data_IF_132216094099
#
_entry.id   IF_132216094099
#
_cell.length_a   1.000
_cell.length_b   1.000
_cell.length_c   1.000
_cell.angle_alpha   90.00
_cell.angle_beta   90.00
_cell.angle_gamma   90.00
#
_symmetry.space_group_name_H-M   'P 1'
#
loop_
_entity.id
_entity.type
_entity.pdbx_description
1 polymer ?
#
# COMPACT_ATOMS: atom_id res chain seq x y z
N UNK A 1 -42.29 -66.70 -4.86
CA UNK A 1 -42.47 -64.95 -5.34
C UNK A 1 -41.95 -64.32 -4.16
N UNK A 2 -40.47 -63.72 -4.66
CA UNK A 2 -39.97 -62.69 -3.65
C UNK A 2 -39.39 -61.72 -4.17
N UNK A 3 -39.93 -60.49 -3.47
CA UNK A 3 -39.63 -59.19 -3.98
C UNK A 3 -38.38 -58.43 -4.27
N UNK A 4 -37.84 -58.20 -5.26
CA UNK A 4 -36.60 -57.44 -5.25
C UNK A 4 -36.68 -56.13 -4.76
N UNK A 5 -35.22 -55.81 -4.00
CA UNK A 5 -35.14 -54.89 -3.66
C UNK A 5 -33.74 -54.05 -4.59
N UNK A 6 -34.70 -52.84 -4.93
CA UNK A 6 -33.99 -51.80 -5.77
C UNK A 6 -32.87 -50.93 -4.33
N UNK A 7 -32.08 -50.82 -4.81
CA UNK A 7 -30.75 -50.19 -4.18
C UNK A 7 -31.00 -48.68 -4.83
N UNK A 8 -31.45 -47.91 -4.20
CA UNK A 8 -31.21 -46.29 -4.51
C UNK A 8 -29.88 -45.73 -4.12
N UNK A 9 -29.21 -46.00 -5.04
CA UNK A 9 -27.82 -44.81 -5.20
C UNK A 9 -27.57 -43.64 -4.62
N UNK A 10 -27.70 -43.13 -3.80
CA UNK A 10 -27.26 -41.89 -3.51
C UNK A 10 -25.89 -40.95 -4.40
N UNK A 11 -26.27 -40.48 -5.48
CA UNK A 11 -25.49 -39.91 -6.00
C UNK A 11 -24.73 -38.44 -5.28
N UNK A 12 -23.56 -38.36 -4.66
CA UNK A 12 -22.64 -37.43 -4.04
C UNK A 12 -22.37 -36.39 -5.15
N UNK A 13 -23.43 -34.84 -4.89
CA UNK A 13 -23.13 -33.99 -6.18
C UNK A 13 -21.63 -33.73 -5.21
N UNK A 14 -20.91 -33.99 -6.20
CA UNK A 14 -19.37 -33.04 -5.78
C UNK A 14 -20.04 -31.29 -6.53
N UNK A 15 -19.77 -30.60 -5.30
CA UNK A 15 -20.22 -28.93 -5.49
C UNK A 15 -19.18 -28.64 -6.21
N UNK A 16 -19.21 -28.04 -7.45
CA UNK A 16 -17.96 -27.44 -7.98
C UNK A 16 -16.73 -26.53 -7.06
N UNK A 17 -15.91 -26.95 -7.22
CA UNK A 17 -15.18 -25.29 -6.09
C UNK A 17 -15.25 -24.19 -7.07
N UNK A 18 -15.61 -23.29 -5.67
CA UNK A 18 -16.21 -21.96 -5.92
C UNK A 18 -14.83 -21.13 -7.06
N UNK A 19 -15.00 -20.29 -8.08
CA UNK A 19 -14.50 -19.82 -8.75
C UNK A 19 -13.28 -19.20 -8.41
N UNK A 20 -11.94 -19.50 -8.42
CA UNK A 20 -11.45 -18.41 -7.66
C UNK A 20 -11.36 -17.06 -7.71
N UNK A 21 -11.45 -15.92 -6.97
CA UNK A 21 -11.19 -14.64 -6.38
C UNK A 21 -10.59 -14.13 -7.86
N UNK A 22 -11.40 -13.40 -8.87
CA UNK A 22 -10.71 -13.00 -10.10
C UNK A 22 -10.16 -11.35 -9.72
N UNK A 23 -9.78 -11.28 -8.60
CA UNK A 23 -9.07 -9.54 -8.23
C UNK A 23 -8.05 -9.62 -7.15
N UNK A 24 -7.07 -9.24 -7.47
CA UNK A 24 -5.46 -8.84 -6.64
C UNK A 24 -6.04 -7.77 -5.70
N UNK A 25 -5.63 -8.54 -4.39
CA UNK A 25 -5.85 -7.42 -3.06
C UNK A 25 -4.78 -6.62 -3.08
N UNK A 26 -4.90 -5.59 -2.97
CA UNK A 26 -3.37 -4.29 -2.46
C UNK A 26 -3.25 -3.69 -1.33
N UNK A 27 -2.64 -3.84 -0.31
CA UNK A 27 -2.39 -3.21 0.94
C UNK A 27 -1.49 -2.57 0.81
N UNK A 28 -1.50 -1.11 1.01
CA UNK A 28 -0.66 -0.47 0.48
C UNK A 28 0.16 0.61 2.08
N UNK A 29 1.08 0.14 2.53
CA UNK A 29 1.49 0.40 3.89
C UNK A 29 2.53 1.17 4.33
N UNK A 30 1.97 2.60 4.78
CA UNK A 30 3.19 3.11 5.40
C UNK A 30 3.60 3.05 5.98
N UNK A 31 5.54 3.32 5.81
CA UNK A 31 6.42 2.88 6.71
C UNK A 31 5.92 3.72 8.14
N UNK A 32 6.44 3.03 9.09
CA UNK A 32 6.13 3.39 10.51
C UNK A 32 6.87 4.84 10.58
N UNK A 33 7.27 5.79 12.14
CA UNK A 33 7.54 6.72 12.49
C UNK A 33 8.68 6.63 12.68
N UNK A 34 9.43 7.80 12.37
CA UNK A 34 10.83 7.77 12.19
C UNK A 34 11.11 9.23 13.31
N UNK A 35 12.52 9.61 13.53
CA UNK A 35 12.74 10.23 14.18
C UNK A 35 12.14 12.23 14.20
N UNK A 36 12.32 12.27 12.54
CA UNK A 36 12.26 13.23 11.64
C UNK A 36 10.71 13.66 11.01
N UNK A 37 9.71 12.50 11.54
CA UNK A 37 8.31 12.54 10.70
C UNK A 37 7.37 13.95 11.57
N UNK A 38 7.20 14.66 10.39
CA UNK A 38 6.20 15.78 10.44
C UNK A 38 7.14 17.05 11.12
N UNK A 39 8.48 16.69 10.59
CA UNK A 39 9.49 17.98 11.27
C UNK A 39 10.03 17.97 9.41
N UNK A 40 10.51 16.95 9.41
CA UNK A 40 12.05 17.20 7.83
C UNK A 40 10.77 16.50 6.93
N UNK A 41 11.62 17.36 5.64
CA UNK A 41 11.04 16.59 4.27
C UNK A 41 11.94 15.45 3.77
N UNK A 42 12.33 14.57 4.60
CA UNK A 42 13.78 13.59 4.29
C UNK A 42 13.79 13.06 3.07
N UNK A 43 12.43 12.57 2.14
CA UNK A 43 13.06 11.93 0.74
C UNK A 43 13.39 10.76 0.23
N UNK A 44 14.36 11.07 -0.20
CA UNK A 44 14.93 9.51 -0.63
C UNK A 44 16.37 9.45 0.02
N UNK A 45 17.03 10.48 1.19
CA UNK A 45 18.06 10.34 2.01
C UNK A 45 18.10 9.49 2.67
N UNK A 46 19.79 8.58 2.43
CA UNK A 46 19.68 7.11 3.63
C UNK A 46 19.77 7.38 4.74
N UNK A 47 19.89 6.37 5.19
CA UNK A 47 20.46 6.31 6.85
C UNK A 47 19.31 6.90 7.84
N UNK A 48 17.98 6.81 6.87
CA UNK A 48 16.51 7.41 8.20
C UNK A 48 15.63 6.28 8.74
N UNK A 49 16.04 5.26 9.65
CA UNK A 49 15.35 4.27 10.48
C UNK A 49 14.20 4.69 11.18
N UNK A 50 13.66 3.36 11.54
CA UNK A 50 12.18 3.76 12.30
C UNK A 50 12.77 3.93 13.80
N UNK A 51 12.12 5.09 14.16
CA UNK A 51 12.02 5.64 16.04
C UNK A 51 11.88 4.41 16.65
N UNK A 52 12.00 3.85 17.69
CA UNK A 52 10.87 3.07 18.27
C UNK A 52 9.60 2.85 18.38
N UNK A 53 8.84 3.83 18.77
CA UNK A 53 7.33 4.25 18.21
C UNK A 53 7.37 3.63 16.88
N UNK A 54 7.85 3.51 16.02
CA UNK A 54 7.62 3.52 14.93
C UNK A 54 7.92 2.05 14.59
N UNK A 55 9.17 1.30 15.42
CA UNK A 55 9.26 -0.38 15.75
C UNK A 55 7.81 -0.94 16.18
N UNK A 56 7.25 -0.27 17.04
CA UNK A 56 6.31 -0.55 17.47
C UNK A 56 4.84 -0.58 16.93
N UNK A 57 4.52 0.42 16.24
CA UNK A 57 3.61 1.08 14.78
C UNK A 57 3.90 -0.47 13.90
N UNK A 58 5.00 -0.86 13.10
CA UNK A 58 5.62 -2.13 13.08
C UNK A 58 4.59 -3.44 13.10
N UNK A 59 4.93 -3.77 14.58
CA UNK A 59 4.88 -5.09 14.98
C UNK A 59 3.17 -5.14 15.38
N UNK A 60 2.75 -4.11 15.30
CA UNK A 60 0.89 -3.79 15.54
C UNK A 60 0.46 -4.02 13.99
N UNK A 61 0.87 -3.60 12.84
CA UNK A 61 0.50 -3.57 11.48
C UNK A 61 0.63 -5.16 10.95
N UNK A 62 1.57 -5.77 11.73
CA UNK A 62 1.97 -7.02 11.12
C UNK A 62 1.27 -7.85 11.80
N UNK A 63 0.52 -7.76 13.07
CA UNK A 63 -0.09 -8.40 13.43
C UNK A 63 -1.42 -8.63 12.67
N UNK A 64 -2.01 -7.35 12.61
CA UNK A 64 -3.46 -6.89 11.80
C UNK A 64 -2.79 -7.90 10.31
N UNK A 65 -2.36 -7.64 9.55
CA UNK A 65 -1.48 -8.41 8.48
C UNK A 65 -1.75 -9.71 8.40
N UNK A 66 -1.61 -10.32 10.01
CA UNK A 66 -1.09 -11.66 9.88
C UNK A 66 -2.50 -12.09 10.11
N UNK A 67 -4.24 -11.85 10.41
CA UNK A 67 -5.13 -12.27 10.52
C UNK A 67 -5.96 -12.17 9.13
N UNK A 68 -5.22 -12.13 8.44
CA UNK A 68 -5.50 -12.49 6.76
C UNK A 68 -5.58 -13.34 6.27
N UNK A 69 -6.28 -14.41 6.01
CA UNK A 69 -6.34 -15.84 5.50
C UNK A 69 -4.74 -16.32 4.35
N UNK A 70 -4.33 -15.06 3.67
CA UNK A 70 -3.55 -15.16 2.84
C UNK A 70 -2.88 -14.05 2.54
N UNK A 71 -1.61 -14.13 2.50
CA UNK A 71 -0.39 -13.12 1.32
C UNK A 71 0.40 -13.77 1.16
N UNK A 72 0.60 -13.59 -0.22
CA UNK A 72 1.16 -13.55 -1.38
C UNK A 72 2.81 -13.30 -1.68
N UNK A 73 2.69 -11.35 -1.33
CA UNK A 73 4.29 -11.18 -1.13
C UNK A 73 4.13 -9.71 -0.12
N UNK A 74 5.16 -9.45 -0.02
CA UNK A 74 5.66 -8.43 0.36
C UNK A 74 6.65 -7.82 0.04
N UNK A 75 5.67 -6.27 -0.54
CA UNK A 75 7.41 -5.34 -1.55
C UNK A 75 7.47 -4.19 -0.54
N UNK A 76 8.44 -3.65 -0.59
CA UNK A 76 8.68 -2.79 0.25
C UNK A 76 9.98 -1.75 -0.82
N UNK A 77 9.98 -0.10 -0.69
CA UNK A 77 10.59 0.75 -0.82
C UNK A 77 11.91 0.34 -0.59
N UNK A 78 13.11 0.44 -1.46
CA UNK A 78 14.29 -0.05 -0.68
C UNK A 78 14.99 1.09 0.12
N UNK A 79 14.15 2.38 1.23
CA UNK A 79 14.42 2.24 1.98
C UNK A 79 14.83 2.19 2.92
N UNK A 80 15.46 2.41 4.32
CA UNK A 80 15.84 1.87 5.42
C UNK A 80 14.11 1.79 6.42
N UNK A 81 13.24 2.91 6.59
CA UNK A 81 12.30 2.94 7.55
C UNK A 81 11.32 1.86 6.56
N UNK A 82 10.84 1.94 5.22
CA UNK A 82 10.02 0.61 4.93
C UNK A 82 10.46 -0.29 4.85
N UNK A 83 11.99 -0.63 4.81
CA UNK A 83 12.47 -1.88 4.58
C UNK A 83 11.95 -2.74 6.18
N UNK A 84 12.35 -1.98 6.96
CA UNK A 84 12.34 -2.09 8.84
C UNK A 84 10.59 -2.40 8.82
N UNK A 85 10.14 -1.71 8.17
CA UNK A 85 8.25 -1.49 8.58
C UNK A 85 7.57 -2.82 7.77
N UNK A 86 8.35 -3.42 6.78
CA UNK A 86 8.11 -4.58 6.06
C UNK A 86 8.25 -6.07 6.44
N UNK A 87 9.54 -5.89 6.97
CA UNK A 87 10.67 -7.01 7.90
C UNK A 87 9.74 -7.94 8.97
N UNK A 88 9.20 -7.13 9.85
CA UNK A 88 7.39 -7.76 11.02
C UNK A 88 6.41 -8.55 10.28
N UNK A 89 6.11 -7.93 9.12
CA UNK A 89 4.81 -8.35 8.26
C UNK A 89 5.34 -9.46 7.28
N UNK A 90 6.78 -9.25 7.08
CA UNK A 90 6.95 -10.66 6.17
C UNK A 90 7.29 -11.99 6.74
N UNK A 91 8.18 -11.42 8.21
CA UNK A 91 8.39 -12.78 9.06
C UNK A 91 6.75 -13.28 9.65
N UNK A 92 5.88 -12.14 10.10
CA UNK A 92 4.30 -13.36 10.66
C UNK A 92 3.92 -13.63 9.38
N UNK A 93 3.80 -13.83 8.05
CA UNK A 93 3.68 -14.36 7.18
C UNK A 93 4.48 -15.42 6.56
N UNK A 94 5.78 -15.98 7.15
CA UNK A 94 6.93 -16.58 6.68
C UNK A 94 6.99 -16.38 5.36
N UNK A 95 7.44 -15.29 5.24
CA UNK A 95 7.74 -14.72 3.70
C UNK A 95 9.05 -13.96 3.57
N UNK A 96 9.56 -13.50 2.72
CA UNK A 96 10.63 -12.54 2.32
C UNK A 96 10.27 -11.28 1.77
N UNK A 97 10.87 -10.45 2.53
CA UNK A 97 10.61 -8.66 1.79
C UNK A 97 11.37 -8.55 0.39
N UNK A 98 10.71 -8.41 -0.72
CA UNK A 98 11.33 -7.93 -1.73
C UNK A 98 11.00 -6.77 -1.99
N UNK A 99 12.36 -6.48 -2.62
CA UNK A 99 12.38 -4.67 -2.71
C UNK A 99 11.92 -4.16 -4.38
N UNK A 100 11.62 -3.14 -4.23
CA UNK A 100 11.14 -2.68 -5.45
C UNK A 100 10.95 -0.72 -5.54
N UNK A 101 11.80 -0.45 -6.37
CA UNK A 101 12.16 0.85 -7.01
C UNK A 101 10.95 1.60 -7.13
N UNK A 102 10.20 1.01 -7.53
CA UNK A 102 8.62 1.82 -7.91
C UNK A 102 7.90 2.08 -6.25
N UNK A 103 8.01 1.89 -5.24
CA UNK A 103 8.08 2.51 -4.09
C UNK A 103 8.40 2.92 -3.88
N UNK A 104 9.31 3.72 -3.96
CA UNK A 104 10.33 5.17 -3.81
C UNK A 104 8.96 6.13 -3.02
N UNK A 105 9.97 7.23 -1.96
CA UNK A 105 9.07 8.24 -1.74
C UNK A 105 9.46 9.07 -3.27
N UNK A 106 8.63 10.47 -3.30
CA UNK A 106 8.62 11.10 -3.76
C UNK A 106 10.29 11.69 -3.95
N UNK A 107 10.80 12.10 -5.15
CA UNK A 107 12.19 12.64 -4.72
C UNK A 107 12.21 14.17 -4.81
N UNK A 108 12.26 14.91 -3.50
CA UNK A 108 11.86 16.23 -3.19
C UNK A 108 13.08 16.87 -3.96
N UNK A 109 13.95 16.61 -4.56
CA UNK A 109 15.22 17.20 -5.02
C UNK A 109 15.97 17.77 -3.91
N UNK A 110 15.95 19.18 -4.19
CA UNK A 110 16.82 20.56 -3.29
C UNK A 110 16.02 20.18 -2.13
N UNK A 111 14.67 20.29 -1.72
CA UNK A 111 14.31 19.98 -0.61
C UNK A 111 14.24 18.78 0.05
N UNK A 112 15.34 18.27 -0.50
CA UNK A 112 15.32 16.75 0.80
C UNK A 112 16.26 17.39 1.93
N UNK A 113 15.73 17.10 2.89
CA UNK A 113 16.21 17.42 4.48
C UNK A 113 16.10 18.78 5.24
N UNK A 114 15.00 19.37 4.21
CA UNK A 114 14.49 20.98 4.45
C UNK A 114 13.44 20.28 5.99
N UNK A 115 13.34 21.31 6.90
CA UNK A 115 12.73 21.73 7.53
C UNK A 115 10.60 22.00 7.11
N UNK A 116 10.01 21.08 7.47
CA UNK A 116 8.48 21.80 6.99
C UNK A 116 8.54 23.02 7.44
N UNK A 117 8.19 23.37 8.46
CA UNK A 117 8.20 24.88 9.12
C UNK A 117 8.53 26.27 7.78
N UNK A 118 9.94 25.78 7.47
CA UNK A 118 10.64 26.97 6.66
C UNK A 118 9.81 26.00 5.03
N UNK A 119 9.97 25.31 4.66
CA UNK A 119 9.41 25.25 3.19
C UNK A 119 7.94 25.61 3.50
N UNK A 120 6.82 25.29 4.15
CA UNK A 120 5.73 26.30 4.32
C UNK A 120 5.29 28.00 4.41
N UNK A 121 6.68 28.41 4.40
CA UNK A 121 6.81 30.10 4.09
C UNK A 121 7.07 30.41 2.61
N UNK A 122 7.85 29.25 1.98
CA UNK A 122 7.52 29.79 0.04
C UNK A 122 6.59 29.87 -0.41
N UNK A 123 6.61 30.84 -2.05
CA UNK A 123 5.69 30.98 -2.28
C UNK A 123 5.26 29.50 -3.17
N UNK A 124 6.31 28.96 -3.39
CA UNK A 124 6.23 27.77 -4.12
C UNK A 124 5.18 26.40 -3.41
N UNK A 125 4.98 26.45 -1.81
CA UNK A 125 4.24 25.55 -1.04
C UNK A 125 2.43 25.51 -1.45
N UNK A 126 1.96 27.44 -1.81
CA UNK A 126 1.14 27.00 -2.29
C UNK A 126 0.67 25.69 -3.23
N UNK A 127 1.91 26.16 -4.18
CA UNK A 127 1.62 25.39 -5.75
C UNK A 127 1.19 24.06 -5.27
N UNK A 128 2.41 23.09 -4.32
CA UNK A 128 2.23 22.03 -4.00
C UNK A 128 0.92 21.57 -3.29
N UNK A 129 0.74 22.55 -2.34
CA UNK A 129 -1.06 21.92 -1.90
C UNK A 129 -2.12 22.13 -2.62
N UNK A 130 -1.78 23.06 -3.71
CA UNK A 130 -3.42 23.44 -4.40
C UNK A 130 -3.56 22.96 -6.06
N UNK A 131 -2.21 22.94 -6.49
CA UNK A 131 -2.01 22.44 -7.54
C UNK A 131 -0.57 21.78 -7.88
N UNK A 132 -0.42 20.52 -7.34
CA UNK A 132 0.48 19.53 -7.26
C UNK A 132 0.81 19.17 -8.84
N UNK A 133 -0.09 18.88 -9.48
CA UNK A 133 0.08 18.34 -11.24
C UNK A 133 0.97 19.31 -11.88
N UNK A 134 0.75 20.65 -11.32
CA UNK A 134 2.02 21.33 -12.27
C UNK A 134 3.34 21.42 -11.33
N UNK A 135 3.79 20.94 -10.37
CA UNK A 135 4.76 20.94 -9.65
C UNK A 135 5.55 20.10 -9.57
N UNK A 136 7.01 20.52 -9.86
CA UNK A 136 7.96 19.96 -10.34
C UNK A 136 8.91 20.34 -8.82
N UNK A 137 9.59 19.22 -8.33
CA UNK A 137 10.70 19.50 -7.19
C UNK A 137 11.72 20.07 -7.97
N UNK A 138 12.57 21.00 -7.50
CA UNK A 138 13.83 21.56 -8.03
C UNK A 138 14.75 20.59 -7.43
N UNK A 139 15.76 20.10 -9.11
CA UNK A 139 16.48 19.17 -8.99
C UNK A 139 15.59 17.72 -8.73
N UNK A 140 14.49 17.49 -8.27
CA UNK A 140 13.92 16.39 -8.02
C UNK A 140 12.56 15.85 -9.14
N UNK A 141 11.63 15.05 -8.46
CA UNK A 141 10.82 14.55 -9.40
C UNK A 141 9.31 15.49 -9.37
N UNK A 142 8.26 15.33 -10.43
CA UNK A 142 7.33 15.96 -10.34
C UNK A 142 6.15 14.85 -9.33
N UNK A 143 5.14 15.41 -9.07
CA UNK A 143 3.95 14.78 -8.46
C UNK A 143 3.54 13.73 -9.73
N UNK A 144 3.21 13.75 -10.69
CA UNK A 144 2.64 13.45 -11.40
C UNK A 144 3.83 12.41 -12.28
N UNK A 145 4.93 12.33 -12.27
CA UNK A 145 5.68 11.47 -12.12
C UNK A 145 5.55 9.95 -10.71
N UNK A 146 5.86 11.05 -10.52
CA UNK A 146 5.79 9.74 -8.44
C UNK A 146 4.56 9.09 -8.56
N UNK A 147 3.27 9.82 -9.25
CA UNK A 147 1.98 8.66 -9.42
C UNK A 147 2.43 7.85 -10.55
N UNK A 148 2.42 8.20 -11.79
CA UNK A 148 2.66 7.18 -13.06
C UNK A 148 3.72 5.77 -12.18
N UNK A 149 4.73 6.02 -11.75
CA UNK A 149 5.89 5.17 -11.21
C UNK A 149 5.43 4.32 -10.09
N UNK A 150 4.27 4.86 -9.12
CA UNK A 150 3.89 4.38 -8.26
C UNK A 150 2.76 3.07 -8.85
N UNK A 151 1.46 3.73 -9.66
CA UNK A 151 0.56 3.00 -10.30
C UNK A 151 1.36 2.08 -11.38
N UNK A 152 2.16 2.14 -12.12
CA UNK A 152 3.46 1.36 -12.91
C UNK A 152 3.71 0.11 -12.29
N UNK A 153 4.28 0.37 -10.82
CA UNK A 153 4.57 -0.85 -10.04
C UNK A 153 3.47 -1.66 -9.52
N UNK A 154 2.38 -0.64 -9.07
CA UNK A 154 0.75 -1.61 -8.39
C UNK A 154 0.68 -2.16 -10.06
N UNK A 155 0.55 -1.81 -11.02
CA UNK A 155 -0.05 -2.51 -11.96
C UNK A 155 0.83 -3.79 -12.60
N UNK A 156 2.39 -3.80 -12.07
CA UNK A 156 3.42 -4.75 -12.79
C UNK A 156 3.23 -5.58 -11.45
N UNK A 157 3.25 -5.36 -10.39
CA UNK A 157 2.96 -6.57 -9.12
C UNK A 157 1.75 -7.21 -9.01
N UNK A 158 0.83 -6.54 -9.08
CA UNK A 158 -0.55 -7.54 -9.11
C UNK A 158 -0.30 -8.04 -10.11
N UNK A 159 -0.08 -8.06 -11.48
CA UNK A 159 0.07 -8.71 -12.66
C UNK A 159 0.46 -9.66 -12.68
N UNK A 160 1.83 -10.02 -11.72
CA UNK A 160 2.63 -11.40 -10.82
C UNK A 160 1.58 -11.33 -10.36
N UNK A 161 0.61 -11.13 -9.29
CA UNK A 161 0.07 -12.43 -8.39
C UNK A 161 -1.93 -12.28 -8.83
N UNK A 162 -1.62 -12.75 -9.81
CA UNK A 162 -3.45 -12.28 -10.33
C UNK A 162 -4.17 -13.63 -8.86
N UNK A 163 -5.62 -12.20 -8.34
CA UNK A 163 -6.08 -13.21 -7.80
C UNK A 163 -5.53 -13.30 -6.28
N UNK A 164 -4.32 -12.62 -5.68
CA UNK A 164 -3.73 -13.29 -5.08
C UNK A 164 -3.70 -11.63 -3.80
N UNK A 165 -2.96 -11.74 -2.75
CA UNK A 165 -3.18 -10.35 -1.68
C UNK A 165 -1.94 -10.13 -1.61
N UNK A 166 -1.13 -8.91 -1.78
CA UNK A 166 -0.10 -8.43 -1.90
C UNK A 166 0.08 -7.47 -1.24
N UNK A 167 1.03 -7.15 -0.03
CA UNK A 167 1.39 -5.57 0.62
C UNK A 167 2.66 -4.78 0.11
N UNK A 168 2.30 -4.05 -0.06
CA UNK A 168 3.37 -2.98 -0.44
C UNK A 168 3.52 -1.83 0.15
N UNK A 169 5.23 -1.77 1.33
CA UNK A 169 5.14 -1.03 2.01
C UNK A 169 5.94 0.17 1.41
N UNK A 170 5.55 1.49 1.35
CA UNK A 170 5.37 2.58 1.05
C UNK A 170 5.95 3.98 1.81
N UNK A 171 5.40 5.03 1.21
CA UNK A 171 5.45 6.45 1.78
C UNK A 171 4.53 7.19 1.76
N UNK A 172 4.16 8.31 2.49
CA UNK A 172 2.70 9.02 2.46
C UNK A 172 2.54 9.73 1.50
N UNK A 173 2.76 10.11 0.11
CA UNK A 173 3.11 11.17 -0.83
C UNK A 173 2.60 10.02 -2.10
N UNK A 174 3.30 9.07 -1.89
CA UNK A 174 2.94 8.01 -3.14
C UNK A 174 1.69 6.95 -2.76
N UNK A 175 0.91 6.97 -1.77
CA UNK A 175 0.03 6.47 -1.21
C UNK A 175 -1.33 7.02 -1.47
N UNK A 176 -0.82 8.28 -1.15
CA UNK A 176 -1.76 9.33 -1.59
C UNK A 176 -2.06 9.87 -3.14
N UNK A 177 -1.15 9.50 -3.58
CA UNK A 177 -1.25 9.84 -5.34
C UNK A 177 -1.74 7.97 -5.37
N UNK A 178 -1.60 6.84 -5.14
CA UNK A 178 -2.18 5.69 -5.74
C UNK A 178 -3.35 5.42 -5.23
N UNK A 179 -4.01 6.11 -4.08
CA UNK A 179 -5.44 6.20 -3.76
C UNK A 179 -6.58 6.91 -4.77
N UNK A 180 -5.95 8.23 -4.98
CA UNK A 180 -6.44 9.15 -5.78
C UNK A 180 -6.62 8.66 -6.91
N UNK A 181 -5.57 7.84 -7.69
CA UNK A 181 -5.52 7.61 -8.97
C UNK A 181 -7.08 6.28 -8.97
N UNK A 182 -6.61 5.44 -7.72
CA UNK A 182 -7.83 4.41 -7.80
C UNK A 182 -9.17 4.95 -7.81
N UNK A 183 -9.40 6.47 -7.11
CA UNK A 183 -10.55 6.94 -6.74
C UNK A 183 -11.02 7.73 -8.21
N UNK A 184 -10.16 7.91 -9.10
CA UNK A 184 -10.44 8.80 -10.15
C UNK A 184 -10.52 10.04 -9.84
N UNK A 185 -9.71 10.64 -8.40
CA UNK A 185 -9.42 11.71 -8.07
C UNK A 185 -8.29 12.20 -8.83
N UNK A 186 -8.63 13.89 -9.20
CA UNK A 186 -7.62 14.74 -9.89
C UNK A 186 -6.14 14.46 -8.63
N UNK A 187 -5.04 14.56 -9.36
CA UNK A 187 -3.82 14.54 -7.83
C UNK A 187 -3.99 15.90 -7.35
N UNK A 188 -4.55 16.96 -8.08
CA UNK A 188 -4.57 18.41 -6.83
C UNK A 188 -5.14 18.08 -6.00
N UNK A 189 -5.87 17.08 -5.77
CA UNK A 189 -6.94 16.98 -4.32
C UNK A 189 -6.19 15.82 -3.28
N UNK A 190 -4.78 15.26 -3.78
CA UNK A 190 -3.98 13.88 -3.23
C UNK A 190 -3.70 14.34 -1.64
N UNK A 191 -3.24 16.07 -1.84
CA UNK A 191 -3.22 16.56 -0.27
C UNK A 191 -4.52 16.70 0.46
N UNK A 192 -5.63 15.99 0.43
CA UNK A 192 -6.43 16.18 0.77
C UNK A 192 -6.83 14.58 1.52
N UNK A 193 -5.99 13.63 1.10
CA UNK A 193 -5.85 12.73 1.69
C UNK A 193 -4.56 12.13 3.33
N UNK A 194 -4.81 11.68 3.89
CA UNK A 194 -4.30 11.39 5.12
C UNK A 194 -3.88 9.84 5.09
N UNK A 195 -2.39 9.93 5.18
CA UNK A 195 -1.81 8.53 5.42
C UNK A 195 -1.05 8.43 6.56
N UNK A 196 -1.41 8.04 7.47
CA UNK A 196 -0.63 7.85 8.80
C UNK A 196 0.33 6.85 8.38
N UNK A 197 1.97 7.06 9.53
CA UNK A 197 2.65 5.97 10.25
C UNK A 197 1.87 4.34 10.55
N UNK A 198 2.29 3.59 9.69
CA UNK A 198 1.91 2.46 9.59
C UNK A 198 0.24 2.11 9.60
N UNK A 199 -0.21 2.98 8.49
CA UNK A 199 -2.15 2.90 8.05
C UNK A 199 -1.57 1.93 6.91
N UNK A 200 -3.06 1.22 6.37
CA UNK A 200 -3.32 0.50 6.00
C UNK A 200 -4.37 0.95 4.84
N UNK A 201 -3.62 1.28 3.68
CA UNK A 201 -5.13 1.65 2.59
C UNK A 201 -5.40 0.32 1.52
N UNK A 202 -6.32 -0.47 1.58
CA UNK A 202 -6.85 -1.21 0.52
C UNK A 202 -7.43 -1.13 -0.97
N UNK A 203 -6.78 -1.66 -1.79
CA UNK A 203 -7.42 -1.08 -2.93
C UNK A 203 -7.62 -2.75 -3.41
N UNK A 204 -8.74 -3.23 -4.52
CA UNK A 204 -8.79 -4.07 -4.95
C UNK A 204 -9.05 -4.01 -6.38
N UNK A 205 -8.74 -4.42 -7.14
CA UNK A 205 -8.05 -4.74 -8.69
C UNK A 205 -8.77 -6.12 -9.55
N UNK A 206 -9.75 -6.21 -10.05
CA UNK A 206 -10.80 -7.25 -10.35
C UNK A 206 -10.53 -6.87 -12.11
N UNK A 207 -11.71 -6.95 -12.66
CA UNK A 207 -11.88 -6.94 -13.88
C UNK A 207 -12.78 -5.70 -14.74
N UNK A 208 -12.66 -5.28 -13.39
CA UNK A 208 -13.54 -3.43 -14.09
C UNK A 208 -12.06 -2.42 -12.89
N UNK A 209 -13.20 -0.97 -12.89
CA UNK A 209 -12.62 -0.36 -12.39
C UNK A 209 -11.82 -0.61 -10.68
N UNK A 210 -10.49 -0.02 -10.18
CA UNK A 210 -10.40 -0.07 -9.07
C UNK A 210 -11.08 0.12 -8.10
N UNK A 211 -11.45 -0.76 -6.87
CA UNK A 211 -12.33 -0.65 -5.49
C UNK A 211 -11.44 -0.58 -4.25
N UNK A 212 -11.56 1.19 -4.00
CA UNK A 212 -10.86 1.26 -2.91
C UNK A 212 -11.83 0.61 -1.36
N UNK A 213 -11.77 -0.35 -1.04
CA UNK A 213 -12.20 -0.86 0.16
C UNK A 213 -11.86 -0.20 1.98
N UNK A 214 -10.45 0.51 1.88
CA UNK A 214 -10.42 1.33 3.20
C UNK A 214 -9.21 2.38 2.71
N UNK A 215 -9.13 3.00 3.40
CA UNK A 215 -8.05 4.73 3.58
C UNK A 215 -7.58 4.84 4.78
N UNK A 216 -6.05 4.89 5.23
CA UNK A 216 -5.84 5.09 6.40
C UNK A 216 -5.96 4.28 7.73
N UNK A 217 -6.28 3.07 7.73
CA UNK A 217 -7.01 2.17 8.89
C UNK A 217 -5.82 1.87 9.47
N UNK A 218 -6.00 2.11 10.89
CA UNK A 218 -4.71 2.75 11.66
C UNK A 218 -5.41 1.77 12.71
N UNK A 219 -6.21 0.90 13.08
CA UNK A 219 -6.97 0.00 13.90
C UNK A 219 -7.77 -0.72 13.33
N UNK A 220 -8.78 -2.09 13.71
CA UNK A 220 -9.67 -3.18 14.26
C UNK A 220 -8.84 -4.02 12.89
N UNK A 221 -9.72 -5.33 12.81
CA UNK A 221 -9.33 -6.36 12.15
C UNK A 221 -9.25 -5.81 10.45
N UNK A 222 -8.37 -6.62 9.59
CA UNK A 222 -8.10 -6.50 8.52
C UNK A 222 -9.27 -7.77 7.75
N UNK A 223 -9.81 -8.84 8.31
CA UNK A 223 -9.82 -10.04 7.91
C UNK A 223 -11.55 -9.81 7.13
N UNK A 224 -12.27 -8.80 7.65
CA UNK A 224 -13.04 -8.37 6.56
C UNK A 224 -12.80 -7.60 5.49
N UNK A 225 -11.95 -7.28 4.86
CA UNK A 225 -11.38 -6.88 3.58
C UNK A 225 -11.20 -7.55 2.79
N UNK A 226 -12.59 -8.15 1.64
CA UNK A 226 -12.54 -8.88 0.78
C UNK A 226 -12.66 -8.06 -0.72
N UNK A 227 -11.48 -8.65 -1.66
CA UNK A 227 -11.89 -8.10 -3.26
C UNK A 227 -13.73 -8.37 -3.17
N UNK A 228 -14.24 -7.70 -4.55
CA UNK A 228 -15.70 -8.47 -4.70
C UNK A 228 -15.78 -8.96 -5.39
#
# INVERSE_FOLDING_TARGET
>A
MAPTSRSTGSRSSRRSPAPAPTGTLVLLVRHGQTPTTGKVLPGRAPGLHLADTGREQAARVAQRIAELPRVDAVYASPLERARETAAPIAAARSTKVRIDRGLLECDFGDWTGAELKQLMKLPEWSTVQRAPSTFTFPGGESFTAMQTRLVGAIDRLRAAHPGGVIVLVSHADPIKAAVAHAMGTHIDLFQRIVIGTCSVSAIAYGTGAPIVLTVNSTGGSLAELRPS
#
